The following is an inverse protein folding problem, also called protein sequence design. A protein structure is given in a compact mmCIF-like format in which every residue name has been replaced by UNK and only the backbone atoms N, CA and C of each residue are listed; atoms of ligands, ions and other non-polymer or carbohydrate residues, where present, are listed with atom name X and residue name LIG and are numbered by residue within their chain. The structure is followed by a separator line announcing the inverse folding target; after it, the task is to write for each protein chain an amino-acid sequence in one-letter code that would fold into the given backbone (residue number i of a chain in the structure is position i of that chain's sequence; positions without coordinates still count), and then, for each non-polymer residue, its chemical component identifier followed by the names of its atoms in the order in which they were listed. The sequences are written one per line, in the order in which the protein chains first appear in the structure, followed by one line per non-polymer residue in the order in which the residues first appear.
data_IF_921328028203
#
_entry.id   IF_921328028203
#
_cell.length_a   1.000
_cell.length_b   1.000
_cell.length_c   1.000
_cell.angle_alpha   90.00
_cell.angle_beta   90.00
_cell.angle_gamma   90.00
#
_symmetry.space_group_name_H-M   'P 1'
#
loop_
_entity.id
_entity.type
_entity.pdbx_description
1 polymer ?
#
# COMPACT_ATOMS: atom_id res chain seq x y z
N UNK A 1 29.89 4.81 -2.96
CA UNK A 1 29.93 3.79 -3.03
C UNK A 1 29.70 2.42 -4.35
N UNK A 2 30.83 1.43 -4.41
CA UNK A 2 30.91 0.77 -5.40
C UNK A 2 30.42 1.59 -6.84
N UNK A 3 31.10 2.89 -7.02
CA UNK A 3 31.57 3.17 -8.13
C UNK A 3 32.57 3.69 -9.09
N UNK A 4 32.83 3.14 -10.35
CA UNK A 4 33.83 3.43 -10.93
C UNK A 4 34.28 4.95 -10.74
N UNK A 5 33.38 5.85 -10.52
CA UNK A 5 33.69 7.56 -10.73
C UNK A 5 34.74 7.95 -12.35
N UNK A 6 34.23 7.29 -12.75
CA UNK A 6 34.79 7.50 -14.44
C UNK A 6 33.90 8.01 -14.85
N UNK A 7 32.79 8.54 -14.56
CA UNK A 7 31.79 9.51 -15.34
C UNK A 7 31.37 10.92 -14.87
N UNK A 8 31.49 11.72 -16.02
CA UNK A 8 31.05 13.45 -15.73
C UNK A 8 30.22 13.19 -15.70
N UNK A 9 29.12 14.68 -15.60
CA UNK A 9 29.87 15.06 -14.01
C UNK A 9 29.71 14.69 -12.58
N UNK A 10 29.07 13.66 -12.76
CA UNK A 10 28.53 12.54 -11.45
C UNK A 10 30.04 12.75 -10.87
N UNK A 11 31.00 11.92 -11.42
CA UNK A 11 32.38 11.89 -10.62
C UNK A 11 32.99 13.29 -10.16
N UNK A 12 32.65 14.25 -10.50
CA UNK A 12 33.27 15.45 -10.05
C UNK A 12 32.62 15.95 -8.82
N UNK A 13 31.09 15.35 -8.71
CA UNK A 13 30.87 15.88 -7.12
C UNK A 13 31.78 15.06 -5.77
N UNK A 14 32.30 13.68 -5.71
CA UNK A 14 32.79 13.51 -4.78
C UNK A 14 34.23 13.55 -5.35
N UNK A 15 34.45 14.13 -6.48
CA UNK A 15 36.05 14.67 -6.40
C UNK A 15 36.75 16.28 -5.83
N UNK A 16 35.31 17.24 -5.82
CA UNK A 16 35.19 18.24 -5.17
C UNK A 16 35.40 18.16 -3.64
N UNK A 17 34.52 17.46 -3.29
CA UNK A 17 33.96 17.22 -2.10
C UNK A 17 35.71 16.62 -1.12
N UNK A 18 36.21 15.50 -2.11
CA UNK A 18 37.62 15.17 -1.18
C UNK A 18 38.94 16.27 -1.28
N UNK A 19 38.43 17.40 -2.22
CA UNK A 19 39.54 18.15 -2.33
C UNK A 19 39.76 19.22 -0.59
N UNK A 20 38.22 19.20 -0.17
CA UNK A 20 37.59 20.33 0.82
C UNK A 20 37.28 19.77 1.99
N UNK A 21 37.11 18.20 2.31
CA UNK A 21 36.69 17.82 3.28
C UNK A 21 36.62 16.32 3.65
N UNK A 22 36.52 15.61 4.12
CA UNK A 22 36.70 14.26 4.33
C UNK A 22 35.96 13.13 3.70
N UNK A 23 36.05 12.40 2.33
CA UNK A 23 36.25 11.92 1.37
C UNK A 23 36.64 10.04 1.70
N UNK A 24 35.37 9.21 2.02
CA UNK A 24 35.30 7.87 1.86
C UNK A 24 35.39 7.43 0.86
N UNK A 25 35.94 6.28 0.07
CA UNK A 25 36.08 5.39 -0.79
C UNK A 25 35.87 4.00 -0.31
N UNK A 26 34.54 3.81 -0.82
CA UNK A 26 33.96 1.88 -0.18
C UNK A 26 33.98 1.35 -2.35
N UNK A 27 35.27 1.08 -2.66
CA UNK A 27 35.25 0.44 -4.11
C UNK A 27 36.09 -1.21 -3.92
N UNK A 28 35.73 -2.42 -4.57
CA UNK A 28 36.58 -3.76 -5.11
C UNK A 28 37.96 -3.15 -6.27
N UNK A 29 37.73 -2.06 -6.91
CA UNK A 29 38.54 -1.57 -7.63
C UNK A 29 38.80 -0.13 -7.48
N UNK A 30 40.57 0.02 -7.75
CA UNK A 30 41.02 1.29 -7.65
C UNK A 30 40.03 2.28 -8.61
N UNK A 31 39.81 3.61 -7.93
CA UNK A 31 38.82 5.11 -8.62
C UNK A 31 39.58 6.06 -9.27
N UNK A 32 39.49 6.79 -10.14
CA UNK A 32 40.48 7.38 -10.65
C UNK A 32 40.69 9.15 -9.34
N UNK A 33 39.80 9.05 -8.60
CA UNK A 33 40.15 10.05 -7.56
C UNK A 33 40.35 9.71 -5.97
N UNK A 34 40.63 8.35 -5.70
CA UNK A 34 41.64 7.52 -4.38
C UNK A 34 42.35 8.65 -4.00
N UNK A 35 43.25 9.32 -4.77
CA UNK A 35 44.17 10.30 -4.25
C UNK A 35 43.51 11.10 -3.65
N UNK A 36 41.81 11.64 -3.53
CA UNK A 36 41.25 12.38 -2.58
C UNK A 36 40.56 12.01 -1.58
N UNK A 37 40.71 10.64 -1.50
CA UNK A 37 39.86 9.83 -0.78
C UNK A 37 41.03 10.20 0.95
N UNK A 38 40.37 10.39 1.97
CA UNK A 38 40.96 10.15 3.23
C UNK A 38 41.20 8.77 3.79
N UNK A 39 40.29 8.24 3.32
CA UNK A 39 39.96 6.37 3.62
C UNK A 39 39.52 5.72 2.40
N UNK A 40 40.56 4.84 1.45
CA UNK A 40 39.65 3.65 0.96
C UNK A 40 39.79 2.49 1.17
N UNK A 41 38.46 1.65 1.74
CA UNK A 41 38.20 0.47 1.95
C UNK A 41 38.19 -0.32 0.44
N UNK A 42 38.61 -1.36 0.74
CA UNK A 42 38.85 -2.36 -0.73
C UNK A 42 37.75 -3.80 -0.47
N UNK A 43 36.53 -3.46 -0.23
CA UNK A 43 35.66 -4.61 -0.13
C UNK A 43 34.45 -4.40 -0.56
N UNK A 44 33.51 -5.47 -0.39
CA UNK A 44 32.26 -5.83 -0.91
C UNK A 44 31.50 -4.22 -0.41
N UNK A 45 30.29 -3.67 -0.78
CA UNK A 45 29.95 -2.34 0.18
C UNK A 45 28.85 -3.05 1.20
N UNK A 46 28.17 -3.91 0.76
CA UNK A 46 26.99 -4.83 1.76
C UNK A 46 28.21 -5.44 2.79
N UNK A 47 29.30 -5.82 3.08
CA UNK A 47 29.88 -6.14 4.14
C UNK A 47 30.28 -5.34 4.84
N UNK A 48 31.29 -3.68 4.77
CA UNK A 48 31.01 -2.87 4.79
C UNK A 48 30.17 -2.53 5.75
N UNK A 49 28.86 -2.24 5.19
CA UNK A 49 27.39 -1.61 5.87
C UNK A 49 27.03 -2.42 6.66
N UNK A 50 27.33 -3.88 6.62
CA UNK A 50 27.14 -4.69 7.95
C UNK A 50 28.11 -4.76 9.05
N UNK A 51 29.11 -4.57 8.66
CA UNK A 51 30.08 -3.64 9.81
C UNK A 51 29.47 -2.30 10.90
N UNK A 52 29.53 -1.73 9.72
CA UNK A 52 29.08 0.01 10.13
C UNK A 52 27.63 0.12 10.67
N UNK A 53 26.91 -1.15 10.36
CA UNK A 53 25.47 -0.56 11.05
C UNK A 53 25.46 -1.59 12.76
N UNK A 54 26.54 -2.34 12.64
CA UNK A 54 27.06 -3.26 13.87
C UNK A 54 28.00 -2.36 14.74
N UNK A 55 28.61 -1.80 14.17
CA UNK A 55 29.55 -0.71 15.23
C UNK A 55 28.26 0.70 15.52
N UNK A 56 28.13 1.16 14.65
CA UNK A 56 26.44 2.21 15.21
C UNK A 56 25.43 1.64 15.56
N UNK A 57 25.24 0.10 16.25
CA UNK A 57 24.19 -0.22 16.97
C UNK A 57 22.99 0.11 15.99
N UNK A 58 23.05 0.11 14.96
CA UNK A 58 21.89 0.41 14.51
C UNK A 58 21.55 -1.29 13.37
N UNK A 59 20.35 -1.50 13.54
CA UNK A 59 19.70 -2.76 12.65
C UNK A 59 19.34 -2.26 11.28
N UNK A 60 19.30 -2.90 10.63
CA UNK A 60 19.08 -2.72 8.72
C UNK A 60 17.57 -3.28 8.99
N UNK A 61 16.98 -3.12 8.18
CA UNK A 61 15.63 -2.59 8.47
C UNK A 61 15.68 -3.68 6.91
N UNK A 62 14.42 -4.48 7.09
CA UNK A 62 14.02 -5.47 5.90
C UNK A 62 12.89 -4.89 5.16
N UNK A 63 13.71 -4.86 4.03
CA UNK A 63 12.80 -4.25 2.52
C UNK A 63 11.32 -5.24 2.11
N UNK A 64 10.51 -4.43 2.28
CA UNK A 64 9.33 -5.05 1.68
C UNK A 64 8.95 -4.18 0.37
N UNK A 65 8.93 -5.01 -0.41
CA UNK A 65 8.22 -4.34 -1.86
C UNK A 65 6.46 -3.67 -1.62
N UNK A 66 5.84 -2.53 -1.56
CA UNK A 66 4.73 -2.06 -1.43
C UNK A 66 3.93 -1.40 -2.70
N UNK A 67 3.45 -1.55 -2.80
CA UNK A 67 2.44 -1.65 -4.11
C UNK A 67 1.08 -1.02 -3.37
N UNK A 68 0.70 -0.02 -4.30
CA UNK A 68 -0.96 0.27 -3.92
C UNK A 68 -1.34 0.52 -5.45
N UNK A 69 -2.80 -0.35 -5.01
CA UNK A 69 -3.88 -0.48 -6.56
C UNK A 69 -5.50 0.00 -5.76
N UNK A 70 -6.03 0.54 -6.77
CA UNK A 70 -7.36 1.43 -6.49
C UNK A 70 -8.38 0.19 -7.09
N UNK A 71 -9.09 0.13 -6.17
CA UNK A 71 -10.65 -0.57 -6.68
C UNK A 71 -11.86 0.22 -6.45
N UNK A 72 -12.34 0.39 -7.70
CA UNK A 72 -13.37 1.46 -7.74
C UNK A 72 -14.87 0.42 -8.27
N UNK A 73 -16.27 0.40 -7.70
CA UNK A 73 -16.88 -0.29 -8.22
C UNK A 73 -17.77 0.53 -8.08
N UNK A 74 -18.47 0.89 -10.02
CA UNK A 74 -19.74 1.87 -9.60
C UNK A 74 -21.14 0.60 -10.69
N UNK A 75 -22.41 1.32 -9.78
CA UNK A 75 -23.73 -0.29 -10.15
C UNK A 75 -24.07 0.77 -11.34
N UNK A 76 -24.25 0.55 -12.45
CA UNK A 76 -25.33 0.54 -13.55
C UNK A 76 -26.83 0.39 -12.77
N UNK A 77 -27.80 1.33 -12.77
CA UNK A 77 -28.93 1.55 -12.17
C UNK A 77 -30.13 0.20 -13.19
N UNK A 78 -29.52 0.67 -14.44
CA UNK A 78 -30.62 0.55 -15.52
C UNK A 78 -30.77 -1.15 -16.41
N UNK A 79 -29.41 -1.54 -15.72
CA UNK A 79 -28.93 -3.08 -15.77
C UNK A 79 -28.72 -4.33 -15.25
N UNK A 80 -28.30 -3.78 -13.72
CA UNK A 80 -28.18 -4.62 -12.66
C UNK A 80 -26.47 -5.06 -13.15
N UNK A 81 -25.95 -4.27 -13.75
CA UNK A 81 -24.26 -4.42 -13.94
C UNK A 81 -23.52 -3.51 -13.50
N UNK A 82 -22.31 -4.67 -12.70
CA UNK A 82 -21.26 -3.94 -11.84
C UNK A 82 -20.45 -3.79 -12.73
N UNK A 83 -19.99 -2.47 -12.65
CA UNK A 83 -18.27 -2.21 -13.51
C UNK A 83 -16.81 -1.99 -12.38
N UNK A 84 -16.05 -2.96 -12.78
CA UNK A 84 -15.36 -3.15 -11.56
C UNK A 84 -13.76 -2.46 -12.44
N UNK A 85 -13.80 -1.22 -11.90
CA UNK A 85 -12.38 -0.25 -12.23
C UNK A 85 -11.22 -0.76 -11.28
N UNK A 86 -10.23 -1.28 -11.86
CA UNK A 86 -8.88 -1.56 -11.62
C UNK A 86 -7.39 -1.41 -11.97
N UNK A 87 -6.96 -0.32 -10.73
CA UNK A 87 -5.67 -0.07 -11.57
C UNK A 87 -4.51 0.28 -10.20
N UNK A 88 -3.11 0.21 -10.79
CA UNK A 88 -2.37 0.28 -9.75
C UNK A 88 -1.63 2.15 -9.83
N UNK A 89 -0.92 2.51 -8.51
CA UNK A 89 -1.30 3.47 -8.24
C UNK A 89 0.21 3.86 -7.44
N UNK A 90 1.00 5.31 -7.30
CA UNK A 90 2.21 5.45 -6.44
C UNK A 90 1.32 5.80 -5.04
N UNK A 91 1.93 6.09 -4.59
CA UNK A 91 1.17 7.26 -3.35
C UNK A 91 1.23 8.66 -3.41
N UNK A 92 1.70 9.02 -4.74
CA UNK A 92 1.22 10.26 -5.45
C UNK A 92 -0.29 10.58 -5.93
N UNK A 93 -1.00 9.22 -6.22
CA UNK A 93 -1.76 9.29 -7.58
C UNK A 93 -1.50 8.62 -8.69
N UNK A 94 0.10 9.14 -8.68
CA UNK A 94 0.39 8.92 -10.33
C UNK A 94 0.04 7.19 -11.13
N UNK A 95 -0.80 6.78 -11.83
CA UNK A 95 -0.64 5.35 -12.55
C UNK A 95 0.32 4.69 -12.88
N UNK A 96 0.39 3.08 -12.52
CA UNK A 96 1.64 2.62 -12.75
C UNK A 96 1.68 1.42 -13.28
N UNK A 97 2.31 1.25 -14.33
CA UNK A 97 2.26 0.03 -15.16
C UNK A 97 3.17 -1.73 -14.58
N UNK A 98 2.61 -2.13 -13.31
CA UNK A 98 2.87 -2.74 -12.66
C UNK A 98 2.35 -4.40 -13.54
N UNK A 99 1.05 -4.26 -14.01
CA UNK A 99 0.52 -5.61 -14.09
C UNK A 99 0.64 -5.88 -15.38
N UNK A 100 1.44 -7.53 -16.01
CA UNK A 100 1.07 -7.93 -17.06
C UNK A 100 -0.36 -8.73 -17.77
N UNK A 101 -1.21 -8.83 -16.85
CA UNK A 101 -2.67 -9.17 -17.15
C UNK A 101 -3.57 -9.00 -15.83
N UNK A 102 -4.62 -8.79 -16.37
CA UNK A 102 -5.70 -9.11 -15.02
C UNK A 102 -6.48 -10.13 -15.02
N UNK A 103 -7.24 -10.58 -14.34
CA UNK A 103 -8.06 -11.78 -14.63
C UNK A 103 -9.63 -11.86 -13.52
N UNK A 104 -10.39 -11.56 -14.13
CA UNK A 104 -11.73 -11.58 -13.02
C UNK A 104 -12.31 -12.93 -13.33
N UNK A 105 -12.20 -13.66 -12.23
CA UNK A 105 -12.52 -15.03 -12.07
C UNK A 105 -14.11 -14.91 -11.36
N UNK A 106 -15.22 -15.30 -12.41
CA UNK A 106 -16.29 -15.33 -11.46
C UNK A 106 -16.91 -17.61 -11.17
N UNK A 107 -17.78 -17.57 -10.83
CA UNK A 107 -18.17 -18.97 -10.84
C UNK A 107 -18.66 -19.61 -12.13
N UNK A 108 -19.08 -18.78 -13.43
CA UNK A 108 -19.43 -18.74 -14.37
C UNK A 108 -18.26 -18.92 -15.14
N UNK A 109 -17.17 -17.47 -15.25
CA UNK A 109 -16.66 -17.46 -16.26
C UNK A 109 -15.27 -16.84 -15.69
N UNK A 110 -13.97 -16.64 -16.70
CA UNK A 110 -12.64 -16.22 -16.35
C UNK A 110 -12.43 -14.83 -17.63
N UNK A 111 -12.36 -13.73 -17.15
CA UNK A 111 -12.65 -12.67 -18.36
C UNK A 111 -11.11 -12.04 -17.93
N UNK A 112 -10.27 -12.78 -19.04
CA UNK A 112 -8.33 -11.47 -18.96
C UNK A 112 -8.22 -10.71 -19.68
N UNK A 113 -7.61 -9.78 -19.25
CA UNK A 113 -7.53 -8.68 -19.32
C UNK A 113 -5.58 -7.99 -19.47
N UNK A 114 -5.17 -7.63 -20.65
CA UNK A 114 -3.84 -7.03 -20.49
C UNK A 114 -4.14 -5.40 -20.28
N UNK A 115 -3.38 -4.90 -19.52
CA UNK A 115 -3.63 -3.54 -19.95
C UNK A 115 -2.83 -2.64 -21.20
N UNK A 116 -3.60 -2.09 -21.80
CA UNK A 116 -3.47 -2.09 -23.14
C UNK A 116 -2.73 -0.59 -23.40
N UNK A 117 -0.92 -0.85 -22.93
CA UNK A 117 -0.09 0.24 -23.42
C UNK A 117 -0.15 1.04 -24.52
N UNK A 118 -0.11 0.52 -25.65
CA UNK A 118 0.21 1.67 -27.11
C UNK A 118 -1.09 2.50 -27.06
N UNK A 119 -2.51 2.50 -27.08
CA UNK A 119 -3.47 2.96 -26.85
C UNK A 119 -3.52 4.02 -25.64
N UNK A 120 -2.89 3.64 -24.64
CA UNK A 120 -3.00 4.64 -23.46
C UNK A 120 -1.78 5.70 -23.48
N UNK A 121 -0.25 5.20 -24.47
CA UNK A 121 0.03 6.44 -24.76
C UNK A 121 -0.29 7.35 -25.45
N UNK A 122 -1.00 7.08 -26.25
CA UNK A 122 -1.09 7.77 -27.39
C UNK A 122 -2.45 8.78 -27.50
N UNK A 123 -3.30 8.14 -26.29
CA UNK A 123 -4.44 8.65 -26.03
C UNK A 123 -4.62 9.82 -24.67
N UNK A 124 -3.77 9.44 -24.18
CA UNK A 124 -3.37 10.15 -22.59
C UNK A 124 -4.39 9.89 -21.55
N UNK A 125 -5.22 8.68 -22.10
CA UNK A 125 -6.07 7.99 -20.70
C UNK A 125 -5.15 7.47 -19.69
N UNK A 126 -6.40 7.13 -18.51
CA UNK A 126 -5.45 6.44 -17.17
C UNK A 126 -4.91 5.29 -17.45
N UNK A 127 -3.76 5.50 -17.62
CA UNK A 127 -2.66 4.73 -18.00
C UNK A 127 -2.45 2.89 -17.94
N UNK A 128 -3.39 2.51 -16.84
CA UNK A 128 -3.15 1.22 -16.20
C UNK A 128 -4.92 0.35 -15.67
N UNK A 129 -5.68 1.28 -16.32
CA UNK A 129 -7.03 1.07 -15.64
C UNK A 129 -7.73 -0.12 -16.24
N UNK A 130 -7.59 -1.26 -15.91
CA UNK A 130 -8.85 -2.51 -16.37
C UNK A 130 -10.42 -2.31 -15.78
N UNK A 131 -11.15 -2.58 -16.72
CA UNK A 131 -12.53 -2.06 -16.74
C UNK A 131 -13.27 -3.77 -16.98
N UNK A 132 -13.83 -4.29 -15.89
CA UNK A 132 -14.33 -5.50 -16.52
C UNK A 132 -16.04 -4.75 -16.02
N UNK A 133 -17.32 -5.55 -16.88
CA UNK A 133 -18.27 -5.69 -16.40
C UNK A 133 -18.70 -6.63 -15.94
N UNK A 134 -19.76 -6.82 -15.10
CA UNK A 134 -19.90 -8.50 -14.33
C UNK A 134 -21.72 -7.87 -13.50
N UNK A 135 -22.78 -8.74 -14.53
CA UNK A 135 -24.22 -8.98 -14.22
C UNK A 135 -24.02 -9.93 -12.68
N UNK A 136 -24.67 -8.59 -11.73
CA UNK A 136 -25.14 -9.77 -10.45
C UNK A 136 -26.16 -10.05 -10.54
N UNK A 137 -26.44 -11.62 -10.50
CA UNK A 137 -27.98 -11.96 -10.26
C UNK A 137 -28.33 -11.40 -9.09
N UNK A 138 -29.10 -10.52 -8.41
CA UNK A 138 -29.88 -10.22 -7.10
C UNK A 138 -30.52 -11.41 -7.21
N UNK A 139 -30.45 -12.28 -6.01
CA UNK A 139 -31.15 -12.98 -5.56
C UNK A 139 -32.51 -12.24 -4.66
N UNK A 140 -33.01 -11.65 -5.47
CA UNK A 140 -34.51 -11.21 -5.03
C UNK A 140 -35.94 -11.46 -5.56
N UNK A 141 -36.22 -12.72 -5.31
CA UNK A 141 -37.41 -13.00 -4.55
C UNK A 141 -37.22 -14.67 -4.21
N UNK A 142 -37.84 -14.63 -2.71
CA UNK A 142 -39.19 -15.21 -2.56
C UNK A 142 -39.04 -14.96 -0.80
N UNK A 143 -40.71 -14.24 -0.36
CA UNK A 143 -40.38 -14.76 1.08
C UNK A 143 -40.59 -15.91 1.31
N UNK A 144 -40.06 -16.64 2.44
CA UNK A 144 -40.60 -17.23 3.67
C UNK A 144 -38.79 -18.06 4.07
N UNK A 145 -39.50 -17.90 5.66
CA UNK A 145 -38.80 -18.35 6.19
C UNK A 145 -37.40 -20.02 6.52
N UNK A 146 -36.37 -19.46 6.03
CA UNK A 146 -35.38 -20.72 7.23
C UNK A 146 -34.21 -20.42 6.98
N UNK A 147 -33.46 -20.37 7.95
CA UNK A 147 -31.79 -20.15 7.70
C UNK A 147 -31.17 -21.44 6.56
N UNK A 148 -30.60 -20.16 6.01
CA UNK A 148 -29.76 -20.23 4.62
C UNK A 148 -28.20 -19.07 5.03
N UNK A 149 -27.43 -19.58 4.84
CA UNK A 149 -26.43 -18.23 4.93
C UNK A 149 -26.20 -18.10 3.61
N UNK A 150 -25.80 -16.80 3.12
CA UNK A 150 -26.19 -15.87 2.01
C UNK A 150 -25.13 -16.52 1.37
N UNK A 151 -25.00 -17.26 0.55
CA UNK A 151 -23.90 -17.35 -0.75
C UNK A 151 -23.92 -16.48 -2.04
N UNK A 152 -23.13 -15.42 -1.50
CA UNK A 152 -22.76 -14.49 -2.27
C UNK A 152 -21.45 -15.36 -3.21
N UNK A 153 -21.75 -14.83 -4.54
CA UNK A 153 -21.23 -15.44 -5.87
C UNK A 153 -19.33 -15.46 -5.87
N UNK A 154 -18.71 -16.04 -5.31
CA UNK A 154 -17.06 -16.44 -4.92
C UNK A 154 -16.46 -15.06 -6.56
N UNK A 155 -16.33 -13.71 -6.18
CA UNK A 155 -15.73 -13.55 -7.03
C UNK A 155 -14.08 -12.73 -6.64
N UNK A 156 -13.27 -13.41 -7.39
CA UNK A 156 -11.64 -13.19 -7.39
C UNK A 156 -11.27 -12.34 -8.57
N UNK A 157 -10.18 -11.59 -8.10
CA UNK A 157 -9.55 -11.32 -9.34
C UNK A 157 -8.00 -11.11 -8.98
N UNK A 158 -7.50 -12.15 -10.10
CA UNK A 158 -6.10 -12.61 -10.10
C UNK A 158 -5.34 -11.43 -11.22
N UNK A 159 -4.22 -11.22 -10.42
CA UNK A 159 -3.35 -10.10 -10.50
C UNK A 159 -2.11 -10.75 -10.91
N UNK A 160 -1.58 -10.52 -12.24
CA UNK A 160 -0.18 -11.23 -13.12
C UNK A 160 0.84 -9.72 -13.12
N UNK A 161 2.12 -9.87 -12.31
CA UNK A 161 2.60 -9.14 -12.37
C UNK A 161 3.71 -8.91 -13.50
N UNK A 162 4.21 -7.54 -14.31
CA UNK A 162 5.55 -7.82 -14.89
C UNK A 162 6.67 -8.55 -14.00
N UNK A 163 6.96 -9.03 -13.11
CA UNK A 163 7.55 -9.30 -12.49
C UNK A 163 9.69 -8.84 -11.89
N UNK A 164 9.31 -7.49 -12.17
CA UNK A 164 10.41 -6.33 -11.90
C UNK A 164 11.25 -7.08 -10.43
N UNK A 165 10.39 -7.92 -9.36
CA UNK A 165 10.56 -8.64 -8.45
C UNK A 165 10.58 -9.49 -8.02
N UNK A 166 10.21 -10.51 -9.22
CA UNK A 166 9.76 -12.14 -8.69
C UNK A 166 8.45 -12.17 -8.20
N UNK A 167 7.70 -11.15 -8.11
CA UNK A 167 6.40 -10.93 -7.50
C UNK A 167 5.74 -12.23 -8.27
N UNK A 168 4.94 -13.30 -7.72
CA UNK A 168 4.03 -14.14 -7.93
C UNK A 168 2.83 -13.63 -7.98
N UNK A 169 1.69 -14.62 -9.07
CA UNK A 169 0.58 -14.08 -9.25
C UNK A 169 -0.31 -14.25 -7.65
N UNK A 170 -1.22 -12.49 -7.60
CA UNK A 170 -1.84 -12.26 -6.45
C UNK A 170 -3.12 -13.12 -6.49
N UNK A 171 -4.33 -13.66 -6.07
CA UNK A 171 -5.48 -13.43 -5.87
C UNK A 171 -6.13 -13.32 -5.05
N UNK A 172 -6.64 -12.33 -5.34
CA UNK A 172 -7.85 -11.22 -4.49
C UNK A 172 -9.33 -11.42 -4.35
N UNK A 173 -9.99 -12.06 -3.15
CA UNK A 173 -11.16 -12.30 -2.85
C UNK A 173 -11.87 -10.87 -2.98
N UNK A 174 -12.59 -10.67 -4.00
CA UNK A 174 -13.98 -9.43 -4.04
C UNK A 174 -14.81 -9.18 -3.42
N UNK A 175 -14.97 -10.73 -3.11
CA UNK A 175 -16.78 -10.57 -2.48
C UNK A 175 -16.97 -9.76 -1.32
N UNK A 176 -16.06 -9.60 -0.05
CA UNK A 176 -15.95 -8.77 1.06
C UNK A 176 -16.80 -7.40 0.47
N UNK A 177 -15.71 -6.86 -0.65
CA UNK A 177 -15.64 -5.74 -0.62
C UNK A 177 -17.39 -5.08 -1.47
N UNK A 178 -17.45 -6.37 -2.02
CA UNK A 178 -19.13 -6.24 -2.91
C UNK A 178 -20.18 -6.13 -2.07
N UNK A 179 -20.11 -6.61 -0.91
CA UNK A 179 -21.51 -6.31 0.28
C UNK A 179 -21.64 -4.62 0.22
N UNK A 180 -20.57 -3.53 -0.57
CA UNK A 180 -20.51 -2.69 -0.13
C UNK A 180 -21.69 -1.85 -0.25
N UNK A 181 -22.28 -0.47 -0.12
CA UNK A 181 -23.07 0.25 -0.95
C UNK A 181 -22.29 0.43 -2.34
N UNK A 182 -22.56 0.78 -3.30
CA UNK A 182 -22.45 1.46 -4.74
C UNK A 182 -22.64 2.56 -5.15
N UNK A 183 -21.79 3.05 -5.63
CA UNK A 183 -20.54 3.04 -5.84
C UNK A 183 -19.48 3.08 -4.69
N UNK A 184 -18.79 2.40 -5.10
CA UNK A 184 -17.49 2.41 -4.03
C UNK A 184 -16.07 2.94 -4.54
N UNK A 185 -15.05 3.36 -3.71
CA UNK A 185 -13.47 3.38 -4.32
C UNK A 185 -13.04 2.97 -3.14
N UNK A 186 -11.79 1.75 -2.84
CA UNK A 186 -11.13 1.46 -2.13
C UNK A 186 -9.45 1.44 -2.55
N UNK A 187 -8.40 1.76 -1.37
CA UNK A 187 -6.96 1.88 -1.78
C UNK A 187 -6.56 0.08 -1.41
N UNK A 188 -6.22 -0.46 -1.92
CA UNK A 188 -5.40 -1.86 -1.67
C UNK A 188 -3.91 -1.47 -1.59
N UNK A 189 -3.56 -1.79 -0.17
CA UNK A 189 -1.98 -1.60 -0.09
C UNK A 189 -1.14 -3.34 -0.01
N UNK A 190 -0.23 -3.82 -1.30
CA UNK A 190 -0.29 -4.82 -1.16
C UNK A 190 1.27 -5.03 -1.43
N UNK A 191 1.80 -5.45 0.31
CA UNK A 191 2.90 -6.02 0.64
C UNK A 191 4.11 -7.51 0.22
N UNK A 192 4.79 -7.09 -0.42
CA UNK A 192 5.68 -8.74 -0.87
C UNK A 192 6.86 -8.27 -0.65
N UNK A 193 7.04 -9.48 0.28
CA UNK A 193 8.35 -9.37 0.49
C UNK A 193 9.56 -10.59 -0.49
N UNK A 194 10.84 -10.06 -1.30
CA UNK A 194 11.15 -10.84 -2.26
C UNK A 194 12.07 -11.83 -1.81
N UNK A 195 12.55 -11.85 -0.42
CA UNK A 195 13.77 -12.65 0.05
C UNK A 195 12.91 -14.28 0.64
N UNK A 196 11.31 -13.58 1.12
CA UNK A 196 10.66 -15.40 1.37
C UNK A 196 10.01 -15.61 -0.18
N UNK A 197 9.60 -14.76 -0.89
CA UNK A 197 8.78 -14.60 -2.20
C UNK A 197 7.05 -15.15 -2.02
N UNK A 198 6.72 -14.25 -0.79
CA UNK A 198 5.02 -13.96 -0.50
C UNK A 198 4.77 -13.15 -0.28
N UNK A 199 3.62 -12.45 -0.80
CA UNK A 199 2.81 -11.44 -0.39
C UNK A 199 2.32 -11.57 1.20
N UNK A 200 2.54 -10.28 2.13
CA UNK A 200 2.44 -10.18 3.40
C UNK A 200 0.91 -9.27 3.20
N UNK A 201 -0.52 -10.44 4.44
CA UNK A 201 -1.34 -9.89 3.72
C UNK A 201 -2.13 -8.75 3.15
N UNK A 202 -2.56 -8.32 2.05
CA UNK A 202 -3.10 -7.00 1.65
C UNK A 202 -4.15 -6.56 3.56
N UNK A 203 -4.35 -4.79 2.95
CA UNK A 203 -4.89 -4.09 4.32
C UNK A 203 -5.56 -3.22 2.94
N UNK A 204 -6.87 -3.54 3.11
CA UNK A 204 -7.77 -2.46 2.38
C UNK A 204 -7.39 -1.10 3.48
N UNK A 205 -6.85 0.00 2.54
CA UNK A 205 -6.72 1.17 3.53
C UNK A 205 -7.79 2.57 2.51
N UNK A 206 -8.92 2.64 3.19
CA UNK A 206 -9.65 3.67 3.49
C UNK A 206 -10.79 3.68 2.19
N UNK A 207 -11.69 4.76 2.25
CA UNK A 207 -12.82 5.26 1.39
C UNK A 207 -11.99 6.57 1.08
N UNK A 208 -11.81 6.58 -0.68
CA UNK A 208 -11.67 7.34 -1.49
C UNK A 208 -11.69 9.09 -1.24
N UNK A 209 -12.61 9.19 -0.51
CA UNK A 209 -12.85 10.15 0.19
C UNK A 209 -12.10 11.48 1.24
N UNK A 210 -10.68 10.13 1.82
CA UNK A 210 -9.36 10.91 2.26
C UNK A 210 -8.36 10.68 1.32
N UNK A 211 -8.27 11.47 0.43
CA UNK A 211 -7.05 11.06 -0.34
C UNK A 211 -5.62 11.86 0.18
N UNK A 212 -6.20 12.44 1.36
CA UNK A 212 -5.28 13.09 2.11
C UNK A 212 -4.62 12.88 3.17
N UNK A 213 -4.96 11.25 3.32
CA UNK A 213 -4.42 10.63 4.55
C UNK A 213 -3.29 9.53 4.20
N UNK A 214 -3.39 9.25 2.59
CA UNK A 214 -1.62 8.21 2.40
C UNK A 214 -0.57 8.77 2.59
N UNK A 215 -0.32 10.23 2.59
CA UNK A 215 0.72 10.96 2.79
C UNK A 215 1.08 10.71 4.38
N UNK A 216 0.74 10.57 5.14
CA UNK A 216 0.61 10.46 6.85
C UNK A 216 0.78 9.08 7.09
N UNK A 217 1.21 7.90 6.21
CA UNK A 217 1.37 6.79 6.48
C UNK A 217 2.88 5.93 5.95
N UNK A 218 3.80 6.86 5.21
CA UNK A 218 5.03 6.27 4.90
C UNK A 218 6.16 6.90 5.95
N UNK A 219 5.79 7.47 6.96
CA UNK A 219 6.93 7.98 8.15
C UNK A 219 6.60 6.94 9.32
N UNK A 220 6.62 5.95 9.21
CA UNK A 220 7.52 5.11 10.76
C UNK A 220 7.96 4.54 10.37
N UNK A 221 8.90 3.71 10.98
CA UNK A 221 9.35 3.80 11.88
C UNK A 221 11.37 4.59 12.05
N UNK A 222 11.05 6.04 13.07
CA UNK A 222 12.21 6.41 13.58
C UNK A 222 12.27 7.70 13.80
N UNK A 223 11.82 8.10 14.77
CA UNK A 223 12.02 9.78 16.07
C UNK A 223 10.57 10.05 16.44
N UNK A 224 10.39 10.19 17.30
CA UNK A 224 9.34 11.07 18.18
C UNK A 224 9.79 12.37 18.79
N UNK A 225 9.08 13.10 19.36
CA UNK A 225 7.79 13.65 18.56
C UNK A 225 7.82 15.16 18.09
N UNK A 226 6.28 15.45 18.23
CA UNK A 226 5.64 16.86 17.76
C UNK A 226 5.65 16.54 16.27
N UNK A 227 4.20 16.42 15.65
CA UNK A 227 3.10 17.38 16.17
C UNK A 227 1.97 16.43 16.76
N UNK A 228 1.34 17.05 17.99
CA UNK A 228 0.64 16.63 19.01
C UNK A 228 -0.97 17.54 18.41
N UNK A 229 -1.62 17.39 17.22
CA UNK A 229 -2.62 18.23 17.01
C UNK A 229 -3.92 17.58 16.34
N UNK A 230 -3.71 16.30 15.82
CA UNK A 230 -5.01 16.08 14.93
C UNK A 230 -5.62 14.60 15.82
N UNK A 231 -5.15 13.69 16.86
CA UNK A 231 -5.62 13.19 17.31
C UNK A 231 -6.17 13.39 18.54
N UNK A 232 -6.29 14.65 19.36
CA UNK A 232 -6.67 15.22 20.22
C UNK A 232 -8.91 15.40 20.17
N UNK A 233 -9.14 15.39 18.64
CA UNK A 233 -10.21 15.84 18.27
C UNK A 233 -11.17 14.90 17.92
N UNK A 234 -10.73 13.21 17.94
CA UNK A 234 -11.53 12.64 18.03
C UNK A 234 -11.65 11.23 18.74
N UNK A 235 -10.34 11.81 20.17
CA UNK A 235 -10.52 10.85 21.52
C UNK A 235 -11.47 11.47 22.50
N UNK A 236 -11.34 12.45 22.34
CA UNK A 236 -12.34 13.26 23.02
C UNK A 236 -14.37 13.65 22.49
N UNK A 237 -14.42 12.97 21.36
CA UNK A 237 -15.56 12.44 20.89
C UNK A 237 -16.32 11.09 21.45
N UNK A 238 -15.34 10.15 21.27
CA UNK A 238 -15.57 8.84 21.66
C UNK A 238 -15.58 8.58 23.34
N UNK A 239 -14.85 9.61 24.02
CA UNK A 239 -14.47 9.36 25.31
C UNK A 239 -15.81 9.90 25.76
N UNK A 240 -16.42 11.23 25.15
CA UNK A 240 -16.87 12.24 25.74
C UNK A 240 -18.68 11.37 25.61
N UNK A 241 -18.80 10.57 24.88
CA UNK A 241 -20.27 9.92 24.42
C UNK A 241 -20.49 8.77 25.77
N UNK A 242 -19.17 8.17 25.63
CA UNK A 242 -19.13 6.75 26.74
C UNK A 242 -19.34 7.36 28.02
N UNK A 243 -18.89 8.28 28.78
CA UNK A 243 -18.75 9.22 30.00
C UNK A 243 -20.35 9.17 30.71
N UNK A 244 -20.80 10.27 29.35
CA UNK A 244 -22.51 10.65 29.66
C UNK A 244 -23.58 9.40 29.11
N UNK A 245 -23.18 8.91 28.70
CA UNK A 245 -24.62 7.83 28.29
C UNK A 245 -24.71 6.90 29.23
N UNK A 246 -23.09 6.17 29.47
CA UNK A 246 -23.34 4.66 30.00
C UNK A 246 -22.35 4.88 31.36
N UNK A 247 -21.19 6.18 32.24
CA UNK A 247 -20.75 6.15 33.20
C UNK A 247 -21.90 7.06 34.46
N UNK A 248 -22.61 8.18 33.55
CA UNK A 248 -22.98 9.03 34.48
C UNK A 248 -24.71 8.59 35.36
N UNK A 249 -25.61 7.74 34.56
CA UNK A 249 -26.62 6.77 35.33
C UNK A 249 -26.26 5.64 36.20
N UNK A 250 -25.07 5.23 36.16
CA UNK A 250 -24.59 3.98 36.80
C UNK A 250 -24.18 4.16 37.86
N UNK A 251 -23.58 5.83 37.96
CA UNK A 251 -23.38 6.34 39.05
C UNK A 251 -24.38 7.09 40.14
N UNK A 252 -24.97 7.56 39.51
CA UNK A 252 -26.46 8.66 40.09
C UNK A 252 -27.36 7.32 40.84
N UNK A 253 -27.31 6.29 40.09
CA UNK A 253 -27.65 5.21 41.03
C UNK A 253 -27.37 4.50 41.93
N UNK A 254 -25.92 4.57 42.11
CA UNK A 254 -25.18 4.04 43.31
C UNK A 254 -25.27 5.50 44.61
N UNK A 255 -25.18 6.57 43.98
CA UNK A 255 -25.26 7.56 45.04
C UNK A 255 -26.45 7.70 45.80
N UNK A 256 -27.46 7.42 45.19
CA UNK A 256 -29.10 7.23 45.14
C UNK A 256 -29.62 6.47 46.39
N UNK A 257 -29.06 5.46 45.78
CA UNK A 257 -29.24 3.99 47.45
C UNK A 257 -28.10 4.13 48.58
N UNK A 258 -27.16 4.97 48.12
CA UNK A 258 -26.15 5.37 49.72
C UNK A 258 -26.85 6.55 50.76
N UNK A 259 -28.11 7.21 50.04
CA UNK A 259 -29.01 8.13 50.78
C UNK A 259 -30.34 7.79 51.61
N UNK A 260 -30.83 6.22 51.41
CA UNK A 260 -31.81 5.58 52.24
C UNK A 260 -31.27 4.63 52.90
N UNK A 261 -30.10 4.92 53.62
CA UNK A 261 -29.46 3.97 54.93
C UNK A 261 -28.97 5.41 55.41
#
# INVERSE_FOLDING_TARGET
MGSSLTVTPAADFPRRVGKKKTLVIVNLQKTPIDEHATLRINAKCDDVMRLLMKELKLDVPEWCLVRHAKLKVDENSTNSELTIHFEALEPDGTPLSIFKALSLNTSEETKTKKPDLQTALLSGAEFTSVKFKQTVKSNTDNKEEEKKEDKVEAISLELEFVGNYNEPSLSLDLGPYLNTKFPFTKILKLVYNPFVGFFEKYVAIFDAHDTQLILSCHFCKRQKPIQIATKAILLTTAIGYHIKEVLFPALLNQISQKKRE
#
